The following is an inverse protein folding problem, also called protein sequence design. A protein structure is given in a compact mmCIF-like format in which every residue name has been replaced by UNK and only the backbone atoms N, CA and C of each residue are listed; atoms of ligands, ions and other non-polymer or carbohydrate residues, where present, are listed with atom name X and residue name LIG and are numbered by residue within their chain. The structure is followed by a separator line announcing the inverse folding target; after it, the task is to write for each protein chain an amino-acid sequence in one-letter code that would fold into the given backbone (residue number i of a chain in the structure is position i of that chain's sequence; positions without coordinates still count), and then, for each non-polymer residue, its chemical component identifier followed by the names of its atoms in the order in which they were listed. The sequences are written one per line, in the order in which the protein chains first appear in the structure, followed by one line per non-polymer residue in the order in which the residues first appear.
data_IF_216852718696
#
_entry.id   IF_216852718696
#
_cell.length_a   1.000
_cell.length_b   1.000
_cell.length_c   1.000
_cell.angle_alpha   90.00
_cell.angle_beta   90.00
_cell.angle_gamma   90.00
#
_symmetry.space_group_name_H-M   'P 1'
#
loop_
_entity.id
_entity.type
_entity.pdbx_description
1 polymer ?
#
# COMPACT_ATOMS: atom_id res chain seq x y z
N UNK A 1 5.00 21.39 -19.38
CA UNK A 1 5.27 20.08 -19.66
C UNK A 1 6.45 18.94 -19.84
N UNK A 2 6.06 17.70 -18.98
CA UNK A 2 7.27 16.95 -18.49
C UNK A 2 7.21 16.34 -19.64
N UNK A 3 8.04 16.04 -19.71
CA UNK A 3 9.08 14.95 -21.32
C UNK A 3 7.95 13.96 -21.30
N UNK A 4 7.77 13.19 -22.22
CA UNK A 4 7.60 11.73 -22.16
C UNK A 4 5.67 11.64 -21.57
N UNK A 5 5.52 12.49 -21.06
CA UNK A 5 3.95 12.61 -19.90
C UNK A 5 3.14 12.95 -20.77
N UNK A 6 2.03 12.18 -20.83
CA UNK A 6 0.99 12.44 -21.25
C UNK A 6 -0.53 11.83 -20.79
N UNK A 7 -1.16 12.60 -20.99
CA UNK A 7 -2.57 12.50 -20.13
C UNK A 7 -3.88 12.09 -21.32
N UNK A 8 -4.17 11.01 -21.01
CA UNK A 8 -5.04 10.88 -22.62
C UNK A 8 -6.63 11.19 -21.80
N UNK A 9 -7.48 11.19 -20.67
CA UNK A 9 -8.60 11.43 -20.64
C UNK A 9 -8.57 12.77 -20.28
N UNK A 10 -9.76 13.08 -20.40
CA UNK A 10 -10.66 14.43 -20.02
C UNK A 10 -10.93 14.81 -18.98
N UNK A 11 -11.32 13.66 -18.09
CA UNK A 11 -12.72 13.50 -17.42
C UNK A 11 -11.66 14.65 -15.93
N UNK A 12 -13.16 14.81 -15.39
CA UNK A 12 -12.67 15.83 -14.32
C UNK A 12 -11.31 16.57 -14.13
N UNK A 13 -11.70 17.45 -15.10
CA UNK A 13 -10.49 18.48 -15.75
C UNK A 13 -9.99 19.44 -14.68
N UNK A 14 -10.81 19.73 -13.58
CA UNK A 14 -10.60 20.71 -12.98
C UNK A 14 -9.73 20.10 -11.44
N UNK A 15 -9.95 19.12 -11.44
CA UNK A 15 -9.16 18.33 -10.43
C UNK A 15 -7.76 17.68 -11.33
N UNK A 16 -7.72 16.97 -12.27
CA UNK A 16 -6.35 17.11 -13.12
C UNK A 16 -5.32 18.66 -13.29
N UNK A 17 -6.16 20.14 -13.53
CA UNK A 17 -5.42 20.98 -13.17
C UNK A 17 -4.71 21.58 -11.99
N UNK A 18 -5.48 21.00 -10.77
CA UNK A 18 -4.75 21.11 -9.73
C UNK A 18 -3.66 20.12 -9.18
N UNK A 19 -3.99 18.54 -9.26
CA UNK A 19 -3.26 17.92 -9.11
C UNK A 19 -1.76 17.21 -10.12
N UNK A 20 -2.05 17.91 -11.48
CA UNK A 20 -1.20 17.11 -12.25
C UNK A 20 -0.15 19.05 -12.79
N UNK A 21 0.78 19.41 -11.66
CA UNK A 21 1.07 20.17 -12.15
C UNK A 21 2.99 19.85 -12.25
N UNK A 22 3.28 20.53 -13.42
CA UNK A 22 4.75 20.25 -13.77
C UNK A 22 5.84 19.85 -12.91
N UNK A 23 5.40 20.13 -11.35
CA UNK A 23 6.47 19.15 -10.05
C UNK A 23 5.47 18.32 -10.18
N UNK A 24 4.34 17.53 -9.97
CA UNK A 24 4.24 16.48 -9.89
C UNK A 24 4.16 15.67 -10.70
N UNK A 25 3.98 16.06 -11.98
CA UNK A 25 4.09 15.16 -13.86
C UNK A 25 6.03 14.73 -12.92
N UNK A 26 6.56 16.18 -12.61
CA UNK A 26 7.87 15.52 -12.88
C UNK A 26 8.27 14.24 -11.97
N UNK A 27 7.93 14.26 -10.62
CA UNK A 27 7.97 13.56 -9.86
C UNK A 27 7.08 11.86 -10.18
N UNK A 28 6.16 11.82 -10.84
CA UNK A 28 5.48 10.56 -11.17
C UNK A 28 6.35 10.24 -12.48
N UNK A 29 7.23 11.24 -13.30
CA UNK A 29 7.77 10.86 -14.49
C UNK A 29 9.40 10.03 -13.68
N UNK A 30 9.87 10.94 -12.75
CA UNK A 30 10.99 10.51 -11.82
C UNK A 30 10.86 9.18 -11.32
N UNK A 31 9.75 8.58 -10.61
CA UNK A 31 9.12 6.95 -10.01
C UNK A 31 8.91 6.32 -10.97
N UNK A 32 8.23 6.45 -12.55
CA UNK A 32 8.24 5.76 -13.07
C UNK A 32 9.30 5.15 -13.88
N UNK A 33 10.44 5.84 -14.42
CA UNK A 33 11.73 5.86 -14.83
C UNK A 33 12.66 4.98 -13.78
N UNK A 34 12.37 5.03 -12.80
CA UNK A 34 13.41 4.58 -11.99
C UNK A 34 12.68 3.03 -11.36
N UNK A 35 11.24 2.66 -10.95
CA UNK A 35 11.05 1.45 -10.56
C UNK A 35 10.11 0.76 -11.54
N UNK A 36 9.39 1.38 -12.75
CA UNK A 36 8.89 0.30 -13.57
C UNK A 36 9.65 -0.84 -13.87
N UNK A 37 10.83 -0.78 -14.57
CA UNK A 37 11.40 -2.01 -14.94
C UNK A 37 11.24 -3.59 -13.51
N UNK A 38 11.71 -2.71 -12.36
CA UNK A 38 11.65 -3.71 -11.81
C UNK A 38 10.31 -3.86 -10.88
N UNK A 39 9.77 -3.02 -11.06
CA UNK A 39 7.84 -3.77 -10.80
C UNK A 39 7.49 -4.34 -11.76
N UNK A 40 7.79 -4.40 -13.09
CA UNK A 40 7.47 -5.71 -13.69
C UNK A 40 8.23 -6.75 -13.68
N UNK A 41 9.56 -6.59 -13.50
CA UNK A 41 10.19 -8.10 -13.09
C UNK A 41 9.66 -9.02 -11.87
N UNK A 42 9.39 -8.11 -10.82
CA UNK A 42 8.88 -8.85 -10.19
C UNK A 42 7.14 -9.42 -10.39
N UNK A 43 6.41 -8.90 -11.45
CA UNK A 43 5.71 -9.19 -11.41
C UNK A 43 5.42 -10.74 -12.16
N UNK A 44 6.49 -10.44 -13.38
CA UNK A 44 6.66 -11.91 -13.87
C UNK A 44 7.56 -12.73 -12.62
N UNK A 45 8.09 -12.69 -11.95
CA UNK A 45 8.92 -13.10 -10.68
C UNK A 45 7.28 -14.14 -10.24
N UNK A 46 6.58 -13.56 -10.11
CA UNK A 46 4.94 -13.82 -9.65
C UNK A 46 4.73 -15.33 -10.39
N UNK A 47 4.69 -14.93 -11.54
CA UNK A 47 4.02 -16.24 -12.37
C UNK A 47 4.88 -17.33 -12.55
N UNK A 48 6.26 -16.91 -12.55
CA UNK A 48 7.26 -17.79 -12.22
C UNK A 48 7.05 -18.89 -10.76
N UNK A 49 6.50 -17.95 -9.82
CA UNK A 49 6.17 -18.50 -8.48
C UNK A 49 5.52 -19.19 -8.55
N UNK A 50 3.99 -19.12 -9.32
CA UNK A 50 3.25 -19.82 -9.18
C UNK A 50 3.38 -21.05 -10.05
N UNK A 51 4.18 -20.78 -11.24
CA UNK A 51 4.41 -22.01 -12.09
C UNK A 51 5.36 -23.53 -11.08
N UNK A 52 5.72 -22.72 -10.14
CA UNK A 52 6.30 -23.71 -9.43
C UNK A 52 5.44 -24.35 -8.37
N UNK A 53 4.36 -23.55 -7.64
CA UNK A 53 2.96 -24.15 -7.07
C UNK A 53 2.47 -24.92 -7.76
N UNK A 54 2.17 -24.43 -9.07
CA UNK A 54 1.20 -25.72 -9.58
C UNK A 54 1.69 -27.00 -10.05
N UNK A 55 3.25 -26.90 -10.34
CA UNK A 55 4.00 -27.96 -10.39
C UNK A 55 4.07 -29.16 -8.80
N UNK A 56 3.64 -28.62 -7.84
CA UNK A 56 3.56 -29.31 -6.39
C UNK A 56 4.67 -28.90 -5.77
N UNK A 57 5.71 -27.75 -5.82
CA UNK A 57 6.44 -27.32 -4.79
C UNK A 57 5.74 -26.75 -3.68
N UNK A 58 6.36 -27.13 -2.59
CA UNK A 58 5.07 -26.24 -1.18
C UNK A 58 5.29 -24.93 -1.02
N UNK A 59 4.75 -24.31 -0.23
CA UNK A 59 4.44 -23.10 0.08
C UNK A 59 5.14 -23.14 1.15
N UNK A 60 6.54 -22.67 1.79
CA UNK A 60 7.39 -22.78 2.96
C UNK A 60 7.84 -21.34 3.36
N UNK A 61 8.73 -21.69 4.25
CA UNK A 61 9.76 -20.36 4.56
C UNK A 61 11.17 -19.83 3.66
N UNK A 62 11.34 -19.08 3.27
CA UNK A 62 12.54 -19.28 2.42
C UNK A 62 13.60 -19.40 3.29
N UNK A 63 14.41 -20.54 2.95
CA UNK A 63 15.91 -20.99 3.25
C UNK A 63 16.65 -19.52 3.58
N UNK A 64 16.73 -18.73 2.47
CA UNK A 64 18.01 -17.91 2.08
C UNK A 64 17.92 -16.74 2.90
N UNK A 65 16.78 -16.93 3.64
CA UNK A 65 16.48 -15.13 4.10
C UNK A 65 16.25 -16.03 5.94
N UNK A 66 16.64 -17.03 6.48
CA UNK A 66 16.69 -17.48 7.18
C UNK A 66 17.72 -16.72 8.72
N UNK A 67 18.70 -16.10 7.98
CA UNK A 67 19.12 -15.76 9.28
C UNK A 67 18.66 -14.22 9.50
N UNK A 68 17.35 -13.42 8.99
CA UNK A 68 16.94 -12.27 8.90
C UNK A 68 16.04 -12.89 10.36
N UNK A 69 15.12 -14.19 10.11
CA UNK A 69 14.10 -14.64 11.26
C UNK A 69 15.24 -14.72 12.38
N UNK A 70 16.33 -15.49 12.85
CA UNK A 70 17.39 -15.96 13.52
C UNK A 70 17.79 -15.20 14.29
N UNK A 71 17.68 -13.46 13.77
CA UNK A 71 17.80 -12.49 14.44
C UNK A 71 16.94 -11.77 15.05
N UNK A 72 16.93 -11.59 16.54
CA UNK A 72 15.85 -11.06 17.43
C UNK A 72 16.39 -9.21 17.89
N UNK A 73 17.84 -9.05 17.13
CA UNK A 73 18.62 -7.85 17.74
C UNK A 73 17.45 -6.40 16.85
N UNK A 74 17.37 -6.77 15.48
CA UNK A 74 16.38 -5.57 14.82
C UNK A 74 14.99 -5.84 14.94
N UNK A 75 14.65 -4.04 15.00
CA UNK A 75 13.34 -4.13 15.29
C UNK A 75 12.91 -2.96 14.12
N UNK A 76 11.51 -2.64 14.23
CA UNK A 76 10.85 -1.72 13.08
C UNK A 76 10.34 -0.41 13.75
N UNK A 77 10.88 0.36 13.20
CA UNK A 77 10.71 2.50 13.51
C UNK A 77 9.76 2.21 14.62
N UNK A 78 9.20 3.11 15.64
CA UNK A 78 8.68 3.45 16.02
C UNK A 78 7.38 3.37 15.40
N UNK A 79 6.50 3.50 15.71
CA UNK A 79 5.18 4.33 15.20
C UNK A 79 5.02 6.12 14.95
N UNK A 80 4.83 6.45 13.68
CA UNK A 80 4.89 7.48 13.51
C UNK A 80 3.91 8.38 13.98
N UNK A 81 3.82 9.80 14.24
CA UNK A 81 3.16 10.37 15.57
C UNK A 81 1.31 10.23 14.75
N UNK A 82 0.67 9.65 15.91
CA UNK A 82 -0.27 9.08 15.92
C UNK A 82 -0.90 8.05 15.35
N UNK A 83 -0.34 6.84 15.53
CA UNK A 83 -0.34 5.71 15.03
C UNK A 83 -0.13 4.64 16.10
N UNK A 84 0.06 4.95 17.57
CA UNK A 84 0.13 4.27 18.60
C UNK A 84 -0.56 3.82 18.92
N UNK A 85 -2.06 4.61 18.63
CA UNK A 85 -3.57 3.82 19.35
C UNK A 85 -4.19 3.73 18.09
N UNK A 86 -4.23 2.70 17.82
CA UNK A 86 -5.50 2.07 15.91
C UNK A 86 -5.71 0.89 16.03
N UNK A 87 -6.68 1.06 17.53
CA UNK A 87 -7.82 -0.18 17.63
C UNK A 87 -8.98 -0.15 17.35
N UNK A 88 -9.57 0.80 16.71
CA UNK A 88 -10.38 1.13 15.64
C UNK A 88 -10.01 1.46 14.24
N UNK A 89 -10.27 1.29 13.39
CA UNK A 89 -9.84 1.46 11.63
C UNK A 89 -10.80 1.51 10.57
N UNK A 90 -11.59 2.73 10.37
CA UNK A 90 -12.77 2.44 9.53
C UNK A 90 -12.09 2.56 8.05
N UNK A 91 -12.38 2.07 7.33
CA UNK A 91 -12.07 1.49 5.70
C UNK A 91 -13.49 2.34 4.88
N UNK A 92 -12.97 3.00 3.65
CA UNK A 92 -13.72 3.56 2.97
C UNK A 92 -13.24 4.33 1.20
N UNK A 93 -14.07 4.36 0.45
CA UNK A 93 -13.60 4.56 -0.75
C UNK A 93 -13.54 6.19 -0.65
N UNK A 94 -12.37 7.04 -1.63
CA UNK A 94 -12.15 8.19 -1.71
C UNK A 94 -13.40 9.50 -2.01
N UNK A 95 -14.55 9.10 -1.94
CA UNK A 95 -15.31 9.70 -2.35
C UNK A 95 -15.79 10.97 -1.24
N UNK A 96 -16.28 12.50 -1.56
CA UNK A 96 -16.03 13.14 -0.74
C UNK A 96 -16.92 13.35 0.41
N UNK A 97 -18.17 12.56 0.29
CA UNK A 97 -18.96 12.36 1.82
C UNK A 97 -18.73 10.92 2.36
N UNK A 98 -17.96 10.01 1.82
CA UNK A 98 -17.43 8.93 2.61
C UNK A 98 -16.22 9.49 3.27
N UNK A 99 -15.77 9.89 2.70
CA UNK A 99 -14.35 10.66 3.56
C UNK A 99 -14.71 11.63 4.50
N UNK A 100 -15.50 12.22 4.70
CA UNK A 100 -16.25 13.01 5.41
C UNK A 100 -16.94 12.14 6.91
N UNK A 101 -17.81 11.50 6.26
CA UNK A 101 -18.37 10.71 7.58
C UNK A 101 -17.37 9.68 8.32
N UNK A 102 -16.58 9.43 7.51
CA UNK A 102 -15.37 8.25 7.74
C UNK A 102 -14.25 9.38 8.67
N UNK A 103 -14.32 10.21 8.37
CA UNK A 103 -13.36 11.42 9.70
C UNK A 103 -13.90 11.64 10.73
N UNK A 104 -15.76 11.67 10.76
CA UNK A 104 -16.73 12.13 11.81
C UNK A 104 -16.93 10.84 12.61
N UNK A 105 -16.39 9.28 12.02
CA UNK A 105 -16.84 8.07 12.81
C UNK A 105 -16.59 7.71 14.05
N UNK A 106 -15.34 8.35 14.27
CA UNK A 106 -14.88 8.78 16.24
C UNK A 106 -14.19 6.98 15.61
N UNK A 107 -13.72 6.90 14.76
CA UNK A 107 -12.63 5.63 14.47
C UNK A 107 -11.28 6.24 14.87
N UNK A 108 -10.41 5.46 14.88
CA UNK A 108 -9.15 6.30 15.43
C UNK A 108 -8.43 6.40 14.27
N UNK A 109 -8.81 6.21 13.00
CA UNK A 109 -7.72 5.87 11.74
C UNK A 109 -9.11 5.66 10.53
N UNK A 110 -8.48 6.75 9.74
CA UNK A 110 -9.84 6.30 8.19
C UNK A 110 -8.54 6.18 7.38
N UNK A 111 -8.94 4.64 6.58
CA UNK A 111 -7.96 3.96 5.67
C UNK A 111 -9.08 4.50 3.99
N UNK A 112 -8.27 5.74 3.62
CA UNK A 112 -8.80 6.18 2.22
C UNK A 112 -8.65 5.34 1.08
N UNK A 113 -9.45 4.32 0.56
CA UNK A 113 -8.98 3.21 -0.53
C UNK A 113 -9.44 3.72 -1.93
N UNK A 114 -8.32 3.62 -2.59
CA UNK A 114 -8.09 3.68 -4.21
C UNK A 114 -8.39 2.10 -4.71
N UNK A 115 -8.56 1.18 -4.27
CA UNK A 115 -8.71 -0.19 -4.66
C UNK A 115 -9.68 -1.00 -4.43
N UNK A 116 -9.91 -2.23 -3.10
CA UNK A 116 -10.90 -3.12 -3.67
C UNK A 116 -12.30 -2.55 -2.90
N UNK A 117 -12.28 -1.59 -2.62
CA UNK A 117 -13.88 -0.57 -2.44
C UNK A 117 -14.16 0.42 -3.13
N UNK A 118 -13.26 0.94 -4.33
CA UNK A 118 -13.34 1.70 -5.20
C UNK A 118 -13.21 1.41 -6.51
N UNK A 119 -14.53 1.73 -7.70
CA UNK A 119 -14.13 1.48 -9.15
C UNK A 119 -12.88 2.58 -9.75
N UNK A 120 -12.04 1.98 -10.67
CA UNK A 120 -10.78 2.86 -10.46
C UNK A 120 -10.97 3.71 -11.70
N UNK A 121 -12.05 4.39 -11.70
CA UNK A 121 -12.67 4.97 -12.89
C UNK A 121 -11.47 6.05 -12.62
N UNK A 122 -11.13 7.19 -13.98
CA UNK A 122 -10.02 8.06 -13.50
C UNK A 122 -10.70 9.15 -12.95
N UNK A 123 -12.14 9.68 -12.89
CA UNK A 123 -12.89 10.55 -12.21
C UNK A 123 -12.70 10.26 -10.41
N UNK A 124 -13.01 9.01 -10.09
CA UNK A 124 -12.46 8.27 -9.04
C UNK A 124 -11.16 8.51 -8.22
N UNK A 125 -10.25 8.39 -8.87
CA UNK A 125 -8.90 8.12 -8.49
C UNK A 125 -8.51 9.08 -8.34
N UNK A 126 -8.67 10.57 -9.65
CA UNK A 126 -8.38 12.14 -9.40
C UNK A 126 -9.10 12.68 -8.48
N UNK A 127 -10.48 12.68 -8.45
CA UNK A 127 -10.95 13.43 -7.32
C UNK A 127 -10.67 13.32 -5.86
N UNK A 128 -10.83 11.66 -6.05
CA UNK A 128 -10.36 11.18 -4.42
C UNK A 128 -9.02 11.96 -4.22
N UNK A 129 -7.72 12.09 -4.60
CA UNK A 129 -6.81 13.25 -4.88
C UNK A 129 -7.16 14.04 -3.98
N UNK A 130 -7.70 14.87 -4.69
CA UNK A 130 -8.50 16.47 -3.71
C UNK A 130 -9.40 16.25 -3.00
N UNK A 131 -10.26 14.96 -3.00
CA UNK A 131 -10.74 15.08 -1.33
C UNK A 131 -10.07 14.66 -0.37
N UNK A 132 -9.14 14.07 -0.40
CA UNK A 132 -7.90 13.82 0.41
C UNK A 132 -6.74 15.10 0.71
N UNK A 133 -6.68 15.75 0.21
CA UNK A 133 -5.86 16.94 -0.21
C UNK A 133 -6.43 17.76 0.97
N UNK A 134 -7.84 18.39 0.29
CA UNK A 134 -8.55 19.43 0.88
C UNK A 134 -8.95 18.65 2.23
N UNK A 135 -8.76 17.15 2.87
CA UNK A 135 -9.87 16.92 4.17
C UNK A 135 -8.13 17.09 5.05
N UNK A 136 -7.20 17.13 4.32
CA UNK A 136 -5.87 16.94 5.11
C UNK A 136 -5.48 18.69 5.27
N UNK A 137 -6.22 19.74 4.43
CA UNK A 137 -5.82 20.95 4.91
C UNK A 137 -7.30 21.88 5.37
N UNK A 138 -7.97 20.80 6.22
CA UNK A 138 -9.18 21.49 6.91
C UNK A 138 -10.19 22.19 6.00
N UNK A 139 -10.29 22.07 4.96
CA UNK A 139 -11.02 22.93 3.40
C UNK A 139 -12.24 21.90 3.03
N UNK A 140 -12.68 21.23 3.57
CA UNK A 140 -13.93 20.49 3.82
C UNK A 140 -14.84 20.75 5.09
N UNK A 141 -16.01 20.89 5.23
CA UNK A 141 -16.96 21.42 6.11
C UNK A 141 -16.80 20.05 7.08
N UNK A 142 -16.32 20.58 8.40
CA UNK A 142 -15.57 19.36 9.31
C UNK A 142 -15.80 19.82 11.00
N UNK A 143 -16.21 18.78 11.79
CA UNK A 143 -15.71 19.25 13.38
C UNK A 143 -15.05 17.77 13.53
N UNK A 144 -14.39 17.84 13.92
CA UNK A 144 -13.40 16.54 14.89
C UNK A 144 -12.13 15.77 14.20
N UNK A 145 -11.06 15.85 14.72
CA UNK A 145 -9.99 15.54 14.05
C UNK A 145 -9.04 13.82 14.07
N UNK A 146 -10.34 13.05 13.01
CA UNK A 146 -9.71 11.58 12.61
C UNK A 146 -8.03 11.58 12.15
N UNK A 147 -7.72 10.75 11.66
CA UNK A 147 -5.93 10.31 10.85
C UNK A 147 -6.43 9.54 9.86
N UNK A 148 -6.07 9.77 9.06
CA UNK A 148 -5.93 9.81 7.36
C UNK A 148 -4.91 8.66 7.07
N UNK A 149 -5.19 7.83 6.43
CA UNK A 149 -4.74 6.83 5.78
C UNK A 149 -4.65 6.42 4.32
N UNK A 150 -3.76 5.89 3.20
CA UNK A 150 -4.01 5.54 2.23
C UNK A 150 -3.76 4.55 1.77
N UNK A 151 -4.95 3.55 0.68
CA UNK A 151 -4.22 2.57 -0.21
C UNK A 151 -4.34 3.12 -1.26
N UNK A 152 -3.36 2.29 -1.69
CA UNK A 152 -2.65 2.62 -3.10
C UNK A 152 -3.09 1.35 -3.78
N UNK A 153 -3.31 1.41 -5.46
CA UNK A 153 -3.67 0.14 -5.45
C UNK A 153 -2.91 -1.12 -5.73
N UNK A 154 -3.22 -2.38 -5.91
CA UNK A 154 -2.10 -3.15 -5.79
C UNK A 154 -0.97 -2.92 -7.28
N UNK A 155 -0.31 -3.68 -6.97
CA UNK A 155 1.52 -4.00 -8.04
C UNK A 155 0.83 -4.33 -9.61
N UNK A 156 -0.21 -5.02 -9.40
CA UNK A 156 -0.67 -5.90 -10.60
C UNK A 156 -1.32 -4.78 -11.41
N UNK A 157 -1.97 -3.27 -11.10
CA UNK A 157 -2.74 -2.82 -11.86
C UNK A 157 -1.69 -1.05 -12.54
N UNK A 158 -2.28 -0.95 -13.32
CA UNK A 158 -2.09 0.49 -14.39
C UNK A 158 -2.72 1.13 -14.42
N UNK A 159 -2.57 1.99 -14.43
CA UNK A 159 -3.32 3.19 -15.06
C UNK A 159 -2.92 4.02 -16.32
N UNK A 160 -3.17 3.11 -17.60
CA UNK A 160 -3.30 3.26 -19.06
C UNK A 160 -3.77 5.29 -19.33
N UNK A 161 -4.34 5.54 -18.48
CA UNK A 161 -5.14 7.19 -18.92
C UNK A 161 -3.98 8.48 -18.49
N UNK A 162 -2.23 7.60 -17.96
CA UNK A 162 -1.29 8.68 -18.41
C UNK A 162 -0.09 7.73 -18.26
N UNK A 163 0.22 7.98 -19.24
CA UNK A 163 1.50 7.17 -20.26
C UNK A 163 2.91 8.47 -19.63
N UNK A 164 3.93 7.15 -19.28
CA UNK A 164 5.42 7.63 -18.98
C UNK A 164 5.90 7.16 -20.52
N UNK A 165 7.08 8.24 -21.42
CA UNK A 165 7.49 7.29 -22.26
C UNK A 165 7.20 6.39 -23.46
N UNK A 166 5.69 6.23 -23.33
CA UNK A 166 5.16 5.64 -24.04
C UNK A 166 4.18 4.08 -23.32
N UNK A 167 4.81 4.21 -22.26
CA UNK A 167 4.15 3.01 -21.21
C UNK A 167 2.93 3.51 -20.27
N UNK A 168 1.92 2.53 -19.73
CA UNK A 168 1.33 2.95 -18.93
C UNK A 168 1.89 2.86 -17.50
N UNK A 169 1.36 3.43 -16.83
CA UNK A 169 2.07 4.03 -15.39
C UNK A 169 1.45 2.98 -14.79
N UNK A 170 2.09 2.49 -13.58
CA UNK A 170 1.55 1.98 -12.77
C UNK A 170 0.42 2.54 -11.36
N UNK A 171 -0.73 1.88 -11.25
CA UNK A 171 -1.75 2.49 -10.37
C UNK A 171 -1.18 2.72 -9.19
N UNK A 172 -0.08 1.74 -8.61
CA UNK A 172 0.43 1.63 -7.09
C UNK A 172 1.01 3.07 -7.15
N UNK A 173 2.04 3.14 -7.86
CA UNK A 173 3.11 4.50 -8.39
C UNK A 173 2.20 5.93 -8.43
N UNK A 174 1.08 5.96 -9.17
CA UNK A 174 0.00 7.23 -9.39
C UNK A 174 -0.66 7.46 -8.45
N UNK A 175 -1.36 6.56 -7.45
CA UNK A 175 -2.24 6.73 -6.20
C UNK A 175 -0.87 7.39 -5.49
N UNK A 176 -0.09 6.44 -5.00
CA UNK A 176 1.33 6.84 -3.64
C UNK A 176 1.65 7.79 -4.11
N UNK A 177 2.27 8.58 -5.55
CA UNK A 177 3.01 9.71 -6.09
C UNK A 177 1.94 11.12 -5.84
N UNK A 178 1.11 11.10 -5.78
CA UNK A 178 -0.05 12.14 -6.03
C UNK A 178 -0.36 12.23 -4.38
N UNK A 179 -0.46 11.57 -3.80
CA UNK A 179 -1.14 11.52 -2.37
C UNK A 179 0.17 12.28 -1.35
N UNK A 180 1.34 11.78 -2.12
CA UNK A 180 2.48 11.76 -1.07
C UNK A 180 3.09 13.03 -1.50
N UNK A 181 3.09 13.37 -2.61
CA UNK A 181 4.02 14.91 -3.35
C UNK A 181 2.61 16.36 -2.97
N UNK A 182 1.22 15.76 -2.95
CA UNK A 182 0.56 17.06 -2.49
C UNK A 182 0.59 17.33 -1.02
N UNK A 183 0.78 15.97 -0.25
CA UNK A 183 0.02 16.39 1.20
C UNK A 183 1.55 16.34 2.21
N UNK A 184 2.51 15.40 2.15
CA UNK A 184 3.20 15.10 3.04
C UNK A 184 3.95 15.94 3.30
N UNK A 185 4.49 16.95 3.10
CA UNK A 185 4.82 18.17 3.43
C UNK A 185 4.00 19.12 4.73
N UNK A 186 2.43 19.06 4.21
CA UNK A 186 1.78 19.49 5.24
C UNK A 186 1.09 18.57 6.49
N UNK A 187 1.33 17.52 5.94
CA UNK A 187 0.78 16.28 7.24
C UNK A 187 2.18 16.46 8.32
N UNK A 188 3.30 16.32 8.05
CA UNK A 188 4.47 16.68 8.99
C UNK A 188 4.30 18.17 8.86
N UNK A 189 3.91 19.15 8.85
CA UNK A 189 4.22 20.54 9.68
C UNK A 189 2.88 20.45 10.29
N UNK A 190 1.59 19.62 10.21
CA UNK A 190 0.42 19.51 11.46
C UNK A 190 0.77 18.23 12.16
N UNK A 191 2.19 17.95 12.54
CA UNK A 191 2.52 16.82 13.31
C UNK A 191 2.10 15.47 13.16
N UNK A 192 1.90 14.91 11.87
CA UNK A 192 1.15 13.95 11.58
C UNK A 192 2.05 13.41 10.28
N UNK A 193 2.01 12.23 9.60
CA UNK A 193 3.13 11.89 9.01
C UNK A 193 2.32 11.49 7.34
N UNK A 194 3.02 11.04 5.88
CA UNK A 194 2.58 10.58 5.17
C UNK A 194 2.67 8.63 5.51
N UNK A 195 1.07 8.59 5.77
CA UNK A 195 1.03 7.31 6.15
C UNK A 195 0.09 6.07 5.18
N UNK A 196 0.32 4.97 4.77
CA UNK A 196 -0.02 3.95 3.90
C UNK A 196 -0.16 2.55 4.26
N UNK A 197 -1.40 2.10 3.08
CA UNK A 197 -1.54 0.91 3.77
C UNK A 197 -1.03 -0.29 1.85
N UNK A 198 -0.31 -0.84 2.66
CA UNK A 198 0.51 -1.58 1.07
C UNK A 198 -0.68 -3.21 0.61
N UNK A 199 -1.12 -3.07 -0.26
CA UNK A 199 -2.11 -4.28 -0.46
C UNK A 199 -1.53 -5.29 -0.89
N UNK A 200 -1.77 -6.60 -1.22
CA UNK A 200 -1.27 -7.49 -2.30
C UNK A 200 0.17 -7.87 -2.86
N UNK A 201 0.76 -7.67 -1.76
CA UNK A 201 2.00 -7.71 -2.02
C UNK A 201 2.40 -9.45 -1.72
N UNK A 202 2.65 -10.31 -2.79
CA UNK A 202 3.46 -11.67 -2.93
C UNK A 202 4.79 -12.21 -2.20
N UNK A 203 5.67 -11.16 -2.29
CA UNK A 203 7.18 -11.51 -2.04
C UNK A 203 7.47 -10.37 -1.41
N UNK A 204 8.75 -10.70 -0.52
CA UNK A 204 9.56 -9.48 0.33
C UNK A 204 10.20 -8.15 -0.98
N UNK A 205 10.52 -8.89 -1.79
CA UNK A 205 11.61 -8.05 -2.78
C UNK A 205 10.48 -7.12 -2.96
N UNK A 206 8.74 -7.18 -2.86
CA UNK A 206 8.11 -5.97 -3.31
C UNK A 206 7.75 -5.04 -2.07
N UNK A 207 8.06 -5.59 -1.17
CA UNK A 207 8.29 -4.98 0.36
C UNK A 207 9.57 -3.75 -0.02
N UNK A 208 10.70 -4.58 -0.42
CA UNK A 208 11.96 -3.54 -0.70
C UNK A 208 11.49 -2.78 -2.20
N UNK A 209 10.66 -2.84 -2.73
CA UNK A 209 10.44 -1.93 -3.72
C UNK A 209 9.77 -0.81 -3.58
N UNK A 210 8.33 -1.27 -2.51
CA UNK A 210 7.93 -0.18 -1.82
C UNK A 210 9.18 0.87 -0.56
N UNK A 211 9.82 0.13 0.50
CA UNK A 211 11.12 0.63 0.76
C UNK A 211 12.01 1.78 -0.07
N UNK A 212 12.40 1.45 -1.33
CA UNK A 212 13.13 2.38 -2.32
C UNK A 212 12.43 3.01 -3.10
N UNK A 213 11.32 3.10 -3.16
CA UNK A 213 10.01 4.02 -3.89
C UNK A 213 10.12 4.98 -1.91
N UNK A 214 9.87 4.94 -1.52
CA UNK A 214 9.62 5.48 -0.25
C UNK A 214 11.12 6.57 0.00
N UNK A 215 12.77 5.85 -0.10
CA UNK A 215 13.64 6.28 0.55
C UNK A 215 13.73 7.52 -0.91
N UNK A 216 13.62 7.44 -2.09
CA UNK A 216 13.64 8.21 -2.82
C UNK A 216 12.36 9.30 -3.02
N UNK A 217 11.30 8.77 -2.40
CA UNK A 217 10.09 9.87 -2.75
C UNK A 217 10.37 10.99 -1.31
N UNK A 218 10.69 10.81 -0.28
CA UNK A 218 11.51 11.38 1.02
C UNK A 218 12.34 12.46 0.10
N UNK A 219 13.49 11.46 -0.29
CA UNK A 219 14.58 12.55 -0.98
C UNK A 219 14.43 13.70 -2.12
N UNK A 220 13.26 12.88 -3.07
CA UNK A 220 13.17 13.97 -4.00
C UNK A 220 12.44 15.00 -3.51
N UNK A 221 11.23 15.17 -2.60
CA UNK A 221 10.79 16.42 -1.89
C UNK A 221 11.38 17.24 -1.02
N UNK A 222 12.56 16.88 -0.49
CA UNK A 222 13.34 17.44 1.04
C UNK A 222 12.48 17.10 1.94
N UNK A 223 12.01 15.55 2.44
CA UNK A 223 11.72 15.26 3.74
C UNK A 223 12.84 14.15 4.43
N UNK A 224 12.68 14.32 5.36
CA UNK A 224 13.58 13.39 5.99
C UNK A 224 13.72 11.80 5.96
N UNK A 225 14.97 11.05 5.76
CA UNK A 225 14.30 9.54 5.45
C UNK A 225 13.64 9.01 6.46
N UNK A 226 12.60 8.01 6.74
CA UNK A 226 11.91 7.39 7.59
C UNK A 226 10.90 8.59 8.18
N UNK A 227 9.99 9.31 7.43
CA UNK A 227 9.14 9.91 7.73
C UNK A 227 7.96 9.11 7.42
N UNK A 228 8.01 8.64 6.48
CA UNK A 228 6.86 7.73 6.27
C UNK A 228 6.52 6.54 6.66
N UNK A 229 5.00 5.96 6.83
CA UNK A 229 4.96 4.62 7.41
C UNK A 229 3.96 4.12 6.51
N UNK A 230 4.26 3.07 6.47
CA UNK A 230 2.82 2.00 5.79
C UNK A 230 2.66 0.23 6.45
N UNK A 231 1.69 0.45 6.66
CA UNK A 231 0.85 -1.09 7.77
C UNK A 231 0.96 -1.63 5.94
N UNK A 232 0.86 -3.28 5.91
CA UNK A 232 1.08 -4.23 5.31
C UNK A 232 -0.06 -5.04 5.34
N UNK A 233 -0.88 -4.94 4.50
CA UNK A 233 -1.94 -6.72 4.32
C UNK A 233 -1.16 -7.92 4.24
N UNK A 234 -0.87 -8.55 4.91
CA UNK A 234 -0.79 -10.15 4.82
C UNK A 234 -1.79 -10.80 4.08
N UNK A 235 -2.56 -10.27 3.10
CA UNK A 235 -3.56 -11.09 2.41
C UNK A 235 -3.63 -11.51 1.08
N UNK A 236 -2.14 -12.30 0.84
CA UNK A 236 -2.34 -13.30 0.01
C UNK A 236 -1.44 -14.66 0.55
N UNK A 237 -1.46 -15.77 0.04
CA UNK A 237 -1.21 -16.97 0.81
C UNK A 237 0.48 -16.67 1.07
N UNK A 238 1.07 -16.45 -0.13
CA UNK A 238 2.63 -16.53 0.10
C UNK A 238 3.85 -15.58 1.04
N UNK A 239 2.79 -14.62 1.12
CA UNK A 239 3.33 -13.21 2.40
C UNK A 239 3.19 -13.65 3.44
N UNK A 240 2.24 -14.69 3.70
CA UNK A 240 1.88 -15.37 4.97
C UNK A 240 3.22 -16.35 5.58
N UNK A 241 4.35 -16.83 4.49
CA UNK A 241 5.51 -17.24 5.01
C UNK A 241 6.48 -16.42 5.16
N UNK A 242 6.51 -15.32 4.53
CA UNK A 242 7.60 -14.04 4.12
C UNK A 242 7.10 -12.91 5.47
N UNK A 243 6.02 -12.69 6.60
CA UNK A 243 6.05 -11.65 7.23
C UNK A 243 7.44 -11.31 7.75
N UNK A 244 8.52 -11.89 8.36
CA UNK A 244 9.32 -11.56 9.01
C UNK A 244 10.42 -11.01 7.56
N UNK A 245 10.68 -10.99 6.68
CA UNK A 245 11.09 -10.56 5.80
C UNK A 245 10.73 -9.16 5.20
N UNK A 246 9.06 -9.35 5.46
CA UNK A 246 8.31 -8.14 4.23
C UNK A 246 8.57 -7.14 5.61
N UNK A 247 8.56 -7.26 6.94
CA UNK A 247 8.59 -6.14 8.15
C UNK A 247 10.56 -5.95 8.01
N UNK A 248 11.59 -7.09 8.07
CA UNK A 248 12.89 -6.35 7.88
C UNK A 248 12.90 -5.47 6.27
N UNK A 249 12.59 -5.78 5.42
CA UNK A 249 12.65 -4.78 4.10
C UNK A 249 12.24 -3.03 4.67
N UNK A 250 10.71 -3.21 5.38
CA UNK A 250 10.08 -2.10 5.71
C UNK A 250 10.72 -1.42 6.96
N UNK A 251 11.59 -1.88 7.14
CA UNK A 251 11.48 -1.79 8.96
C UNK A 251 11.93 -0.17 9.01
N UNK A 252 12.43 0.47 8.30
CA UNK A 252 12.30 1.87 8.88
C UNK A 252 11.26 2.71 8.28
N UNK A 253 9.88 2.06 7.68
CA UNK A 253 9.00 2.54 7.27
C UNK A 253 7.91 1.54 7.79
N UNK A 254 7.72 0.92 8.73
CA UNK A 254 6.77 0.06 9.55
C UNK A 254 6.26 0.68 10.03
N UNK A 255 4.45 0.13 9.83
CA UNK A 255 3.99 0.30 11.11
C UNK A 255 3.00 -0.48 11.64
N UNK A 256 3.63 -1.80 11.54
CA UNK A 256 2.78 -2.94 11.36
C UNK A 256 2.04 -3.72 10.03
N UNK A 257 1.95 -5.09 10.83
CA UNK A 257 1.36 -5.50 9.99
C UNK A 257 -0.86 -5.55 9.81
N UNK A 258 -1.37 -6.11 8.85
CA UNK A 258 -2.83 -6.59 9.24
C UNK A 258 -3.16 -7.62 8.43
N UNK A 259 -4.53 -8.08 8.85
CA UNK A 259 -4.91 -9.75 8.93
C UNK A 259 -5.74 -9.20 7.74
N UNK A 260 -5.54 -10.17 6.77
CA UNK A 260 -6.87 -10.30 5.34
C UNK A 260 -7.14 -11.57 4.97
N UNK A 261 -8.08 -11.86 4.34
CA UNK A 261 -8.29 -12.71 3.55
C UNK A 261 -7.51 -13.36 2.33
N UNK A 262 -6.90 -14.80 2.34
CA UNK A 262 -6.04 -14.81 1.35
C UNK A 262 -6.41 -14.38 -0.37
N UNK A 263 -5.75 -14.39 -1.16
CA UNK A 263 -6.10 -14.44 -2.74
C UNK A 263 -5.53 -15.92 -2.56
N UNK A 264 -6.09 -16.91 -3.54
CA UNK A 264 -5.73 -17.98 -3.42
C UNK A 264 -4.57 -18.64 -4.50
N UNK A 265 -3.58 -19.17 -4.39
CA UNK A 265 -2.36 -19.53 -4.95
C UNK A 265 -2.27 -21.03 -5.01
N UNK A 266 -3.27 -22.19 -4.39
CA UNK A 266 -2.96 -23.42 -4.69
C UNK A 266 -4.39 -23.90 -6.11
N UNK A 267 -3.95 -23.59 -6.81
CA UNK A 267 -5.22 -23.53 -8.18
C UNK A 267 -5.37 -25.26 -8.63
N UNK A 268 -3.79 -25.46 -8.51
CA UNK A 268 -3.73 -27.10 -9.33
C UNK A 268 -3.98 -28.00 -8.28
N UNK A 269 -3.47 -27.77 -7.00
CA UNK A 269 -3.68 -28.56 -6.11
C UNK A 269 -5.25 -29.11 -5.76
N UNK A 270 -5.22 -30.30 -6.04
CA UNK A 270 -7.07 -31.01 -6.08
C UNK A 270 -6.80 -31.46 -4.55
N UNK A 271 -6.15 -31.63 -3.45
CA UNK A 271 -6.24 -31.49 -2.16
C UNK A 271 -6.65 -30.61 -1.52
N UNK A 272 -5.96 -28.92 -2.04
CA UNK A 272 -6.94 -28.10 -1.38
C UNK A 272 -7.71 -27.36 -2.14
N UNK A 273 -9.25 -28.09 -2.19
CA UNK A 273 -10.23 -27.16 -2.62
C UNK A 273 -11.07 -26.93 -0.90
N UNK A 274 -11.65 -25.71 -0.80
CA UNK A 274 -12.15 -24.88 0.21
C UNK A 274 -13.29 -25.31 0.23
N UNK A 275 -14.40 -25.30 1.05
CA UNK A 275 -15.85 -24.96 1.37
C UNK A 275 -16.03 -24.17 1.33
N UNK A 276 -17.43 -24.28 0.89
CA UNK A 276 -18.22 -22.70 1.04
C UNK A 276 -17.64 -21.08 1.80
N UNK A 277 -17.36 -20.23 1.07
CA UNK A 277 -16.48 -19.60 1.46
C UNK A 277 -16.71 -18.43 2.91
N UNK A 278 -18.28 -19.09 3.08
CA UNK A 278 -19.01 -18.42 4.63
C UNK A 278 -18.41 -19.25 5.85
N UNK A 279 -17.72 -20.44 5.50
CA UNK A 279 -17.44 -21.70 6.88
C UNK A 279 -16.09 -21.33 6.53
N UNK A 280 -15.57 -20.64 5.97
CA UNK A 280 -14.05 -20.96 6.00
C UNK A 280 -13.37 -18.98 7.03
N UNK A 281 -14.30 -19.36 8.20
CA UNK A 281 -13.91 -18.11 9.06
C UNK A 281 -12.90 -17.93 9.47
N UNK A 282 -12.41 -17.14 10.58
CA UNK A 282 -10.92 -16.88 10.98
C UNK A 282 -11.03 -17.66 12.03
N UNK A 283 -11.52 -18.33 12.39
CA UNK A 283 -11.23 -19.57 13.30
C UNK A 283 -10.74 -21.08 12.98
N UNK A 284 -10.88 -21.31 11.86
CA UNK A 284 -10.85 -22.57 11.04
C UNK A 284 -9.20 -22.69 10.93
N UNK A 285 -8.52 -24.61 11.35
CA UNK A 285 -6.90 -24.11 11.70
C UNK A 285 -6.13 -23.07 11.25
N UNK A 286 -6.19 -23.04 9.20
CA UNK A 286 -5.34 -22.88 9.00
C UNK A 286 -4.83 -20.90 9.13
N UNK A 287 -6.48 -20.34 9.21
CA UNK A 287 -6.90 -18.91 9.69
C UNK A 287 -6.22 -18.50 10.85
N UNK A 288 -6.59 -19.01 12.05
CA UNK A 288 -6.43 -18.98 13.14
C UNK A 288 -4.85 -19.79 13.13
N UNK A 289 -4.01 -20.76 12.30
CA UNK A 289 -2.40 -20.20 12.69
C UNK A 289 -1.89 -19.22 11.98
N UNK A 290 -1.98 -19.21 10.71
CA UNK A 290 -2.13 -17.43 10.03
C UNK A 290 -1.99 -15.68 11.04
N UNK A 291 -3.08 -16.01 11.80
CA UNK A 291 -3.68 -14.67 12.74
C UNK A 291 -2.34 -14.79 13.74
N UNK A 292 -1.93 -15.85 14.49
CA UNK A 292 -1.24 -16.22 15.74
C UNK A 292 0.00 -15.93 15.42
N UNK A 293 0.41 -16.52 13.71
CA UNK A 293 1.79 -16.10 13.78
C UNK A 293 2.48 -14.98 13.31
N UNK A 294 1.14 -13.76 12.45
CA UNK A 294 1.15 -12.46 12.21
C UNK A 294 1.44 -11.46 13.75
N UNK A 295 0.64 -11.93 14.72
CA UNK A 295 0.32 -11.66 16.09
C UNK A 295 1.87 -11.66 16.62
N UNK A 296 2.34 -12.78 16.53
CA UNK A 296 3.53 -13.20 17.49
C UNK A 296 4.85 -12.49 16.36
N UNK A 297 4.90 -12.77 15.26
CA UNK A 297 5.70 -11.43 14.13
C UNK A 297 5.72 -10.04 14.17
N UNK A 298 4.60 -9.22 14.24
CA UNK A 298 4.23 -8.49 14.75
C UNK A 298 4.74 -8.22 16.50
N UNK A 299 4.56 -8.17 16.75
CA UNK A 299 5.14 -8.27 18.50
C UNK A 299 6.64 -8.55 18.84
N UNK A 300 7.01 -9.54 18.22
CA UNK A 300 8.59 -9.53 18.30
C UNK A 300 9.37 -8.46 17.84
N UNK A 301 9.00 -7.60 16.74
CA UNK A 301 9.34 -7.01 16.08
C UNK A 301 8.81 -5.73 15.64
N UNK A 302 7.49 -5.27 16.17
CA UNK A 302 7.21 -4.09 15.88
C UNK A 302 6.80 -3.32 17.39
N UNK A 303 7.13 -1.81 17.98
CA UNK A 303 6.93 -1.60 18.73
C UNK A 303 5.93 -0.89 19.31
#
# INVERSE_FOLDING_TARGET
MVQGVRIHSKVAQQAQNELFTDGALGFLAALHRTFESTRQSLLVAREDAQRRFDAGIPLDFPPETAHIRADPSWHCAAPGPGLEDRRVEITGPTDRKMVINALNSGAKTFMADFEDSSAPTFANMVNGQINLRDAIRRKIDFESGGKQYKFPRGWHLDEPRVTIDNAPLSASIFDFALYFYHNAKELVKSGRGPYFYLPKMEHYLEARLWNDIFLFSQSYIGLPHNTIRATVLIETLPAGFQMEEILFELRNHSSGLNCGRFIKKRRADRSAVLPDRKDVTMTVGFMDAYVRLLIQTCHKYVI
#
